data_IF_646820926383
#
_entry.id   IF_646820926383
#
_cell.length_a   1.000
_cell.length_b   1.000
_cell.length_c   1.000
_cell.angle_alpha   90.00
_cell.angle_beta   90.00
_cell.angle_gamma   90.00
#
_symmetry.space_group_name_H-M   'P 1'
#
loop_
_entity.id
_entity.type
_entity.pdbx_description
1 polymer ?
#
# COMPACT_ATOMS: atom_id res chain seq x y z
N UNK A 1 8.52 -1.14 -38.80
CA UNK A 1 9.60 -2.04 -37.36
C UNK A 1 9.22 -1.06 -36.17
N UNK A 2 8.63 -1.24 -35.28
CA UNK A 2 8.32 -0.67 -34.17
C UNK A 2 6.99 -0.12 -33.53
N UNK A 3 6.97 -1.71 -33.44
CA UNK A 3 5.28 -1.61 -32.57
C UNK A 3 5.56 -2.74 -31.06
N UNK A 4 5.85 -2.34 -30.31
CA UNK A 4 5.69 -2.63 -28.68
C UNK A 4 5.27 -1.76 -28.06
N UNK A 5 3.95 -0.88 -28.13
CA UNK A 5 3.22 -0.93 -26.66
C UNK A 5 1.78 -1.81 -26.70
N UNK A 6 1.67 -2.83 -26.56
CA UNK A 6 0.29 -3.05 -26.28
C UNK A 6 -0.14 -2.55 -24.99
N UNK A 7 -1.11 -1.85 -25.25
CA UNK A 7 -1.98 -1.46 -23.83
C UNK A 7 -2.86 -2.35 -23.03
N UNK A 8 -2.39 -3.25 -23.10
CA UNK A 8 -2.64 -4.73 -21.99
C UNK A 8 -1.64 -4.63 -20.97
N UNK A 9 -2.04 -3.87 -20.61
CA UNK A 9 -2.10 -4.51 -18.38
C UNK A 9 -3.11 -3.84 -18.15
N UNK A 10 -4.08 -4.53 -18.47
CA UNK A 10 -5.71 -3.86 -17.70
C UNK A 10 -5.06 -3.59 -15.91
N UNK A 11 -4.56 -2.87 -15.54
CA UNK A 11 -4.22 -2.89 -14.08
C UNK A 11 -5.38 -2.46 -12.88
N UNK A 12 -6.28 -2.67 -13.97
CA UNK A 12 -7.88 -3.16 -12.63
C UNK A 12 -7.35 -3.41 -11.62
N UNK A 13 -7.36 -3.53 -10.30
CA UNK A 13 -7.51 -4.08 -9.12
C UNK A 13 -9.02 -4.69 -9.38
N UNK A 14 -9.41 -5.97 -9.46
CA UNK A 14 -10.43 -6.53 -9.69
C UNK A 14 -10.92 -5.95 -8.32
N UNK A 15 -11.88 -5.20 -8.11
CA UNK A 15 -12.78 -4.71 -6.71
C UNK A 15 -13.22 -5.87 -5.96
N UNK A 16 -13.67 -6.90 -6.70
CA UNK A 16 -14.22 -8.25 -6.26
C UNK A 16 -13.08 -8.61 -5.38
N UNK A 17 -11.88 -8.78 -5.91
CA UNK A 17 -10.75 -9.63 -5.60
C UNK A 17 -10.85 -8.39 -4.28
N UNK A 18 -10.74 -7.09 -3.89
CA UNK A 18 -9.99 -6.53 -2.65
C UNK A 18 -11.27 -6.67 -1.92
N UNK A 19 -12.67 -7.01 -1.85
CA UNK A 19 -13.79 -7.22 -1.20
C UNK A 19 -14.02 -8.99 -0.75
N UNK A 20 -13.04 -10.17 -1.47
CA UNK A 20 -12.77 -10.91 -1.11
C UNK A 20 -12.74 -11.16 0.54
N UNK A 21 -13.88 -12.19 1.01
CA UNK A 21 -13.69 -12.82 2.29
C UNK A 21 -12.73 -13.17 3.19
N UNK A 22 -11.69 -14.28 1.90
CA UNK A 22 -10.60 -15.00 2.02
C UNK A 22 -9.35 -14.38 2.60
N UNK A 23 -9.25 -12.95 1.30
CA UNK A 23 -8.54 -11.96 1.20
C UNK A 23 -8.22 -11.34 3.01
N UNK A 24 -9.54 -10.28 2.84
CA UNK A 24 -10.00 -10.14 4.17
C UNK A 24 -9.40 -10.41 5.46
N UNK A 25 -9.90 -11.95 5.52
CA UNK A 25 -9.54 -13.24 6.79
C UNK A 25 -8.05 -12.70 6.79
N UNK A 26 -7.34 -13.02 5.74
CA UNK A 26 -5.93 -13.42 6.05
C UNK A 26 -5.48 -12.22 6.00
N UNK A 27 -6.01 -10.97 5.96
CA UNK A 27 -5.29 -9.78 6.08
C UNK A 27 -5.22 -8.99 7.98
N UNK A 28 -6.71 -9.65 8.75
CA UNK A 28 -6.60 -9.47 10.04
C UNK A 28 -5.53 -10.36 10.76
N UNK A 29 -5.46 -11.44 10.06
CA UNK A 29 -4.94 -12.44 10.46
C UNK A 29 -3.19 -12.42 10.47
N UNK A 30 -2.91 -11.74 10.17
CA UNK A 30 -1.49 -10.85 10.06
C UNK A 30 -1.26 -9.82 11.53
N UNK A 31 -2.73 -9.37 11.74
CA UNK A 31 -2.13 -8.99 12.65
C UNK A 31 -1.91 -7.23 12.74
N UNK A 32 -1.65 -6.86 11.88
CA UNK A 32 -0.64 -5.49 11.46
C UNK A 32 -1.89 -4.52 11.50
N UNK A 33 -3.17 -4.33 10.68
CA UNK A 33 -3.64 -3.70 10.66
C UNK A 33 -4.23 -2.75 12.58
N UNK A 34 -4.05 -1.20 12.05
CA UNK A 34 -4.50 -0.37 13.37
C UNK A 34 -3.60 -0.62 14.02
N UNK A 35 -1.85 -0.95 13.84
CA UNK A 35 -1.08 -1.42 14.80
C UNK A 35 -0.24 -0.22 15.05
N UNK A 36 0.79 -0.37 16.10
CA UNK A 36 1.68 0.93 15.81
C UNK A 36 3.08 1.06 15.01
N UNK A 37 3.68 2.12 14.86
CA UNK A 37 4.59 1.89 14.03
C UNK A 37 6.02 0.83 13.83
N UNK A 38 6.59 0.53 13.57
CA UNK A 38 7.20 -0.67 13.33
C UNK A 38 8.41 -0.31 12.91
N UNK A 39 9.96 -0.24 12.96
CA UNK A 39 11.22 0.11 12.63
C UNK A 39 11.47 -1.26 11.67
N UNK A 40 11.41 -2.16 11.69
CA UNK A 40 11.29 -2.82 10.50
C UNK A 40 10.64 -3.07 8.99
N UNK A 41 9.51 -2.53 9.19
CA UNK A 41 8.41 -1.73 7.82
C UNK A 41 8.84 -0.39 8.08
N UNK A 42 9.09 0.30 8.62
CA UNK A 42 9.74 1.53 8.72
C UNK A 42 11.46 1.61 7.58
N UNK A 43 11.96 1.05 7.90
CA UNK A 43 13.59 1.07 7.49
C UNK A 43 13.13 0.02 5.61
N UNK A 44 12.09 -0.79 5.41
CA UNK A 44 12.04 -1.60 4.25
C UNK A 44 11.30 -0.22 3.58
N UNK A 45 10.27 0.76 4.10
CA UNK A 45 9.46 2.08 3.30
C UNK A 45 10.75 2.61 2.94
N UNK A 46 11.57 3.13 3.81
CA UNK A 46 12.19 3.75 3.39
C UNK A 46 13.81 3.29 2.61
N UNK A 47 14.05 2.41 2.77
CA UNK A 47 14.75 1.75 1.51
C UNK A 47 14.77 1.96 0.04
N UNK A 48 12.99 1.27 0.07
CA UNK A 48 12.42 1.81 -1.27
C UNK A 48 12.30 2.94 -1.42
N UNK A 49 11.94 4.03 -1.11
CA UNK A 49 12.09 5.36 -1.38
C UNK A 49 13.71 6.05 -1.71
N UNK A 50 15.07 5.61 -0.69
CA UNK A 50 15.91 5.49 -1.14
C UNK A 50 16.43 5.20 -2.66
N UNK A 51 16.13 3.73 -2.69
CA UNK A 51 17.01 3.25 -4.22
C UNK A 51 16.35 3.59 -4.95
N UNK A 52 15.26 3.72 -5.02
CA UNK A 52 14.00 4.24 -6.77
C UNK A 52 14.21 5.79 -6.39
N UNK A 53 14.84 6.62 -5.14
CA UNK A 53 15.10 8.18 -5.78
C UNK A 53 13.16 8.39 -5.34
N UNK A 54 12.75 7.84 -5.11
CA UNK A 54 11.09 8.23 -4.99
C UNK A 54 10.58 9.15 -3.86
N UNK A 55 10.37 10.73 -3.96
CA UNK A 55 9.65 11.55 -3.13
C UNK A 55 9.05 10.82 -2.14
N UNK A 56 8.24 9.74 -2.75
CA UNK A 56 7.20 9.08 -1.72
C UNK A 56 7.39 7.80 -1.70
N UNK A 57 7.41 6.58 -0.54
CA UNK A 57 7.31 5.09 -0.74
C UNK A 57 5.67 4.69 0.48
N UNK A 58 5.50 3.81 0.36
CA UNK A 58 4.48 3.32 1.12
C UNK A 58 3.87 1.71 1.14
N UNK A 59 4.19 1.26 2.97
CA UNK A 59 4.03 0.23 2.93
C UNK A 59 2.17 -0.02 3.40
N UNK A 60 1.91 -0.52 2.46
CA UNK A 60 0.15 -0.24 2.31
C UNK A 60 -0.50 -1.35 2.48
N UNK A 61 -1.25 -1.44 3.65
CA UNK A 61 -2.68 -2.90 3.54
C UNK A 61 -3.99 -2.13 3.50
N UNK A 62 -4.45 -2.66 2.09
CA UNK A 62 -5.74 -2.77 1.86
C UNK A 62 -6.64 -3.48 2.23
N UNK A 63 -7.71 -3.09 3.14
CA UNK A 63 -8.56 -3.45 3.68
C UNK A 63 -9.88 -3.13 2.50
N UNK A 64 -11.43 -3.23 2.76
CA UNK A 64 -12.40 -3.38 2.74
C UNK A 64 -12.72 -1.64 2.34
N UNK A 65 -12.61 -0.84 2.91
CA UNK A 65 -13.28 -0.02 3.09
C UNK A 65 -12.07 1.37 3.04
N UNK A 66 -10.67 1.15 3.46
CA UNK A 66 -9.63 2.26 3.12
C UNK A 66 -8.50 1.59 3.50
N UNK A 67 -7.43 1.84 2.89
CA UNK A 67 -5.92 1.65 2.90
C UNK A 67 -5.39 2.68 3.83
N UNK A 68 -4.79 1.01 5.04
CA UNK A 68 -4.08 1.41 6.06
C UNK A 68 -2.41 1.68 5.90
N UNK A 69 -1.60 2.65 6.23
CA UNK A 69 -0.41 2.85 6.07
C UNK A 69 1.00 2.03 6.54
N UNK A 70 1.24 0.93 6.99
CA UNK A 70 1.84 0.46 7.76
C UNK A 70 3.30 0.95 8.27
N UNK A 71 3.51 1.67 6.89
CA UNK A 71 4.48 2.77 6.92
C UNK A 71 4.53 3.66 5.89
N UNK A 72 5.33 4.74 6.03
CA UNK A 72 5.26 5.67 4.63
C UNK A 72 6.44 7.02 4.93
N UNK A 73 6.83 7.34 4.04
CA UNK A 73 8.14 7.93 3.93
C UNK A 73 7.37 9.13 2.73
N UNK A 74 7.72 10.46 3.43
CA UNK A 74 7.32 11.78 2.18
C UNK A 74 5.96 11.79 2.24
N UNK A 75 4.92 11.16 3.16
CA UNK A 75 3.55 11.75 2.39
C UNK A 75 3.07 13.32 3.80
N UNK A 76 2.57 13.86 3.26
CA UNK A 76 1.90 15.16 3.92
C UNK A 76 0.74 14.92 4.81
N UNK A 77 0.61 15.48 5.70
CA UNK A 77 -0.82 16.02 6.75
C UNK A 77 -1.98 16.13 5.66
N UNK A 78 -3.07 15.77 6.26
CA UNK A 78 -3.23 14.90 7.48
C UNK A 78 -2.26 13.36 7.37
N UNK A 79 -2.27 12.87 6.27
CA UNK A 79 -1.99 11.16 5.95
C UNK A 79 -1.12 10.76 6.67
N UNK A 80 -0.04 11.64 6.89
CA UNK A 80 1.42 11.24 7.77
C UNK A 80 0.73 11.05 8.94
N UNK A 81 -0.15 11.76 9.59
CA UNK A 81 -0.48 11.61 10.94
C UNK A 81 -1.83 10.38 11.13
N UNK A 82 -2.68 10.43 10.29
CA UNK A 82 -3.84 9.22 10.13
C UNK A 82 -3.16 8.08 10.06
N UNK A 83 -2.46 8.06 9.12
CA UNK A 83 -1.79 5.93 8.58
C UNK A 83 -3.03 6.00 7.91
N UNK A 84 -3.98 6.46 7.35
CA UNK A 84 -4.91 5.80 6.78
C UNK A 84 -5.57 6.77 5.60
N UNK A 85 -5.92 6.19 4.31
CA UNK A 85 -7.00 6.55 3.18
C UNK A 85 -8.14 5.97 3.10
N UNK A 86 -8.89 6.02 2.59
CA UNK A 86 -10.25 6.57 2.23
C UNK A 86 -10.25 5.28 1.10
N UNK A 87 -11.05 4.29 0.50
CA UNK A 87 -10.67 3.56 -0.68
C UNK A 87 -12.26 4.12 -1.88
#
# INVERSE_FOLDING_TARGET
MMALYSPDTDLTVDEQLLHSPARLTALRRTGLLDTLPDTGFDRLTWLASSVLNAPIALLSLVDAHRQFFKSAVGLSEPWASQREAPL
#
